data_IF_601161180400
#
_entry.id   IF_601161180400
#
_cell.length_a   1.000
_cell.length_b   1.000
_cell.length_c   1.000
_cell.angle_alpha   90.00
_cell.angle_beta   90.00
_cell.angle_gamma   90.00
#
_symmetry.space_group_name_H-M   'P 1'
#
loop_
_entity.id
_entity.type
_entity.pdbx_description
1 polymer ?
#
# COMPACT_ATOMS: atom_id res chain seq x y z
N UNK A 1 10.35 26.76 34.13
CA UNK A 1 11.41 25.93 33.92
C UNK A 1 10.08 24.63 32.68
N UNK A 2 10.27 24.83 31.66
CA UNK A 2 9.33 24.44 30.83
C UNK A 2 9.93 23.29 30.06
N UNK A 3 10.23 22.02 30.78
CA UNK A 3 10.83 20.71 30.10
C UNK A 3 10.03 20.87 28.73
N UNK A 4 10.63 21.07 27.85
CA UNK A 4 10.82 20.91 26.24
C UNK A 4 10.53 19.01 26.18
N UNK A 5 9.64 18.50 26.59
CA UNK A 5 9.61 17.13 27.16
C UNK A 5 9.38 17.46 24.55
N UNK A 6 10.28 16.49 24.37
CA UNK A 6 9.38 15.48 22.61
C UNK A 6 8.60 16.06 22.24
N UNK A 7 9.13 16.67 21.67
CA UNK A 7 7.91 16.63 19.70
C UNK A 7 8.51 15.61 19.63
N UNK A 8 7.90 14.48 19.90
CA UNK A 8 8.11 13.40 18.99
C UNK A 8 8.27 13.53 17.80
N UNK A 9 9.16 13.82 16.80
CA UNK A 9 8.96 13.89 15.34
C UNK A 9 8.63 11.95 15.25
N UNK A 10 7.46 12.24 14.92
CA UNK A 10 6.31 10.79 14.87
C UNK A 10 7.00 10.82 13.12
N UNK A 11 7.44 9.19 13.15
CA UNK A 11 8.25 8.97 11.91
C UNK A 11 7.23 8.72 11.23
N UNK A 12 6.81 9.33 9.61
CA UNK A 12 6.13 8.87 8.34
C UNK A 12 5.79 7.36 8.48
N UNK A 13 4.77 7.03 8.30
CA UNK A 13 4.13 5.83 7.89
C UNK A 13 4.12 6.02 6.32
N UNK A 14 4.69 4.38 6.13
CA UNK A 14 4.78 4.06 4.93
C UNK A 14 3.89 2.77 4.93
N UNK A 15 3.18 2.29 4.20
CA UNK A 15 2.37 1.12 4.24
C UNK A 15 2.63 0.65 2.36
N UNK A 16 3.24 -0.83 2.18
CA UNK A 16 3.42 -1.52 1.41
C UNK A 16 2.50 -1.97 1.04
N UNK A 17 1.57 -2.38 -0.01
CA UNK A 17 0.67 -3.50 -0.31
C UNK A 17 1.21 -4.52 -1.20
N UNK A 18 1.08 -5.56 -0.56
CA UNK A 18 1.74 -6.66 -1.15
C UNK A 18 0.56 -8.20 -0.79
N UNK A 19 0.91 -8.80 -1.92
CA UNK A 19 0.07 -10.19 -1.87
C UNK A 19 0.88 -11.05 -1.01
N UNK A 20 0.36 -11.40 -0.03
CA UNK A 20 1.07 -12.34 0.48
C UNK A 20 1.60 -13.68 0.21
N UNK A 21 1.24 -14.33 -1.47
CA UNK A 21 1.90 -14.48 -2.69
C UNK A 21 3.02 -14.61 -2.76
N UNK A 22 2.98 -12.70 -2.49
CA UNK A 22 4.18 -12.41 -3.85
C UNK A 22 5.72 -11.97 -3.04
N UNK A 23 6.54 -13.66 -2.41
CA UNK A 23 7.25 -13.27 -1.57
C UNK A 23 8.39 -12.58 -2.90
N UNK A 24 8.57 -13.21 -3.66
CA UNK A 24 10.12 -12.70 -4.73
C UNK A 24 9.96 -11.26 -4.48
N UNK A 25 8.64 -10.81 -5.08
CA UNK A 25 8.58 -9.05 -4.81
C UNK A 25 8.60 -8.27 -3.62
N UNK A 26 8.26 -9.04 -2.59
CA UNK A 26 8.17 -8.73 -1.27
C UNK A 26 10.10 -8.71 -0.84
N UNK A 27 10.76 -9.88 -1.48
CA UNK A 27 12.59 -9.60 -0.61
C UNK A 27 12.76 -8.22 -1.95
N UNK A 28 13.08 -8.30 -3.17
CA UNK A 28 12.74 -7.03 -3.96
C UNK A 28 12.73 -5.55 -3.20
N UNK A 29 11.65 -5.37 -3.03
CA UNK A 29 11.25 -4.03 -1.88
C UNK A 29 11.90 -4.14 -0.72
N UNK A 30 12.08 -5.46 -0.30
CA UNK A 30 13.28 -4.89 1.12
C UNK A 30 14.42 -4.84 0.67
N UNK A 31 14.92 -5.56 -0.29
CA UNK A 31 16.02 -4.96 -0.29
C UNK A 31 16.36 -3.39 -1.01
N UNK A 32 15.63 -2.60 -1.66
CA UNK A 32 15.10 -1.61 -2.20
C UNK A 32 15.14 -0.43 -1.42
N UNK A 33 14.16 -0.88 0.17
CA UNK A 33 14.41 -0.60 1.17
C UNK A 33 15.72 -0.18 1.90
N UNK A 34 16.37 -1.56 2.29
CA UNK A 34 17.86 -1.27 2.42
C UNK A 34 18.67 -0.14 1.81
N UNK A 35 18.83 -0.08 0.66
CA UNK A 35 19.65 0.16 -0.09
C UNK A 35 18.63 2.20 -0.01
N UNK A 36 18.31 2.23 0.31
CA UNK A 36 16.89 3.66 0.59
C UNK A 36 17.96 3.91 1.44
N UNK A 37 17.90 3.48 3.43
CA UNK A 37 18.61 3.47 3.76
C UNK A 37 19.96 4.13 3.73
N UNK A 38 20.79 2.69 3.16
CA UNK A 38 22.00 2.69 3.05
C UNK A 38 22.48 4.21 2.30
N UNK A 39 21.70 4.60 1.45
CA UNK A 39 21.96 6.68 0.87
C UNK A 39 20.97 7.71 1.61
N UNK A 40 20.52 7.04 2.85
CA UNK A 40 19.90 8.12 3.57
C UNK A 40 19.70 7.78 4.81
N UNK A 41 20.99 7.53 5.61
CA UNK A 41 21.21 6.70 6.95
C UNK A 41 20.22 7.84 8.11
N UNK A 42 20.34 9.11 7.75
CA UNK A 42 19.73 10.20 8.78
C UNK A 42 17.93 10.04 8.58
N UNK A 43 17.26 9.40 7.89
CA UNK A 43 16.21 9.29 7.67
C UNK A 43 15.50 7.76 8.19
N UNK A 44 16.76 7.12 8.98
CA UNK A 44 15.98 5.56 9.47
C UNK A 44 15.19 6.19 10.49
N UNK A 45 15.39 6.98 11.38
CA UNK A 45 14.27 7.35 12.35
C UNK A 45 13.19 8.54 12.14
N UNK A 46 13.18 8.99 10.75
CA UNK A 46 11.97 9.63 10.37
C UNK A 46 11.34 8.72 9.73
N UNK A 47 11.45 7.59 8.93
CA UNK A 47 10.75 6.97 7.96
C UNK A 47 10.78 5.76 8.50
N UNK A 48 9.24 5.20 8.70
CA UNK A 48 9.00 3.93 8.80
C UNK A 48 8.58 2.62 7.83
N UNK A 49 8.58 1.77 7.14
CA UNK A 49 8.36 0.76 6.19
C UNK A 49 7.45 -0.58 6.94
N UNK A 50 6.15 -0.55 6.85
CA UNK A 50 5.23 -1.67 7.24
C UNK A 50 4.64 -2.23 5.82
N UNK A 51 5.04 -3.68 5.77
CA UNK A 51 3.61 -3.93 4.45
C UNK A 51 2.82 -4.65 5.29
N UNK A 52 2.02 -3.89 4.28
CA UNK A 52 0.70 -4.19 4.47
C UNK A 52 -0.09 -5.53 3.52
N UNK A 53 -0.65 -6.20 4.11
CA UNK A 53 -0.89 -7.84 3.44
C UNK A 53 -2.34 -7.74 2.67
N UNK A 54 -2.38 -7.35 1.12
CA UNK A 54 -2.91 -7.12 0.07
C UNK A 54 -4.59 -7.94 0.23
N UNK A 55 -5.21 -7.22 0.12
CA UNK A 55 -6.47 -8.02 -0.33
C UNK A 55 -6.64 -9.40 -1.41
N UNK A 56 -6.67 -10.23 -1.81
CA UNK A 56 -6.40 -11.28 -2.53
C UNK A 56 -7.74 -12.07 -3.14
N UNK A 57 -8.08 -11.27 -4.84
CA UNK A 57 -9.39 -11.32 -5.26
C UNK A 57 -9.95 -12.94 -5.55
N UNK A 58 -8.61 -13.91 -5.27
CA UNK A 58 -8.55 -15.33 -5.30
C UNK A 58 -9.31 -15.57 -4.27
N UNK A 59 -9.15 -15.28 -2.97
CA UNK A 59 -9.88 -15.46 -1.82
C UNK A 59 -10.91 -15.45 -1.52
N UNK A 60 -12.18 -16.07 -1.90
CA UNK A 60 -13.40 -15.52 -1.87
C UNK A 60 -14.07 -15.30 -0.77
N UNK A 61 -13.48 -15.59 0.97
CA UNK A 61 -13.39 -15.12 1.95
C UNK A 61 -13.27 -13.65 2.15
N UNK A 62 -12.20 -13.25 1.59
CA UNK A 62 -11.92 -11.85 1.55
C UNK A 62 -13.18 -11.05 0.39
N UNK A 63 -13.31 -11.64 -0.12
CA UNK A 63 -14.13 -10.52 -1.29
C UNK A 63 -15.50 -10.56 -0.66
N UNK A 64 -15.91 -11.52 0.31
CA UNK A 64 -17.27 -11.95 0.86
C UNK A 64 -17.38 -10.79 2.03
N UNK A 65 -16.43 -10.72 2.73
CA UNK A 65 -16.07 -9.77 3.89
C UNK A 65 -16.12 -8.49 3.16
N UNK A 66 -15.18 -7.62 2.46
CA UNK A 66 -15.54 -6.76 1.60
C UNK A 66 -16.60 -6.51 0.74
N UNK A 67 -17.48 -7.58 -0.34
CA UNK A 67 -18.83 -6.83 -0.54
C UNK A 67 -19.63 -6.63 0.69
N UNK A 68 -19.66 -7.40 2.00
CA UNK A 68 -20.50 -6.86 3.07
C UNK A 68 -20.49 -5.78 3.85
N UNK A 69 -19.06 -4.68 3.43
CA UNK A 69 -19.54 -3.34 4.03
C UNK A 69 -19.98 -2.60 2.78
N UNK A 70 -20.03 -2.82 1.82
CA UNK A 70 -20.51 -2.01 0.68
C UNK A 70 -21.85 -2.72 -0.28
N UNK A 71 -23.13 -3.16 0.49
CA UNK A 71 -23.82 -3.83 -0.28
C UNK A 71 -24.44 -2.53 -1.36
N UNK A 72 -24.49 -1.82 -1.43
CA UNK A 72 -24.97 -0.75 -2.72
C UNK A 72 -23.80 -1.11 -3.79
N UNK A 73 -22.80 -1.04 -3.17
CA UNK A 73 -20.78 -0.53 -3.90
C UNK A 73 -21.23 -2.30 -4.89
N UNK A 74 -21.59 -3.26 -4.39
CA UNK A 74 -21.93 -4.36 -5.02
C UNK A 74 -23.02 -4.45 -5.90
N UNK A 75 -24.31 -3.69 -5.65
CA UNK A 75 -25.29 -3.62 -7.01
C UNK A 75 -24.75 -2.39 -7.86
N UNK A 76 -23.97 -1.33 -7.90
CA UNK A 76 -23.78 -0.93 -8.47
C UNK A 76 -22.08 -1.61 -9.28
N UNK A 77 -21.48 -1.74 -9.09
CA UNK A 77 -19.97 -2.64 -9.22
C UNK A 77 -20.88 -4.09 -10.61
N UNK A 78 -21.61 -4.53 -10.26
CA UNK A 78 -22.49 -5.99 -10.76
C UNK A 78 -23.57 -5.73 -11.39
N UNK A 79 -24.64 -4.88 -11.32
CA UNK A 79 -25.22 -3.94 -12.20
C UNK A 79 -25.14 -3.30 -13.14
N UNK A 80 -24.37 -4.02 -13.86
CA UNK A 80 -25.03 -3.41 -15.81
C UNK A 80 -25.88 -4.09 -15.91
N UNK A 81 -27.26 -4.28 -16.44
CA UNK A 81 -28.49 -5.08 -16.89
C UNK A 81 -28.19 -5.05 -18.08
N UNK A 82 -27.72 -6.53 -18.63
CA UNK A 82 -27.17 -6.37 -20.31
C UNK A 82 -25.76 -6.46 -20.93
N UNK A 83 -25.14 -6.68 -19.96
CA UNK A 83 -23.80 -7.06 -20.46
C UNK A 83 -22.80 -5.98 -20.72
N UNK A 84 -21.34 -5.67 -20.06
CA UNK A 84 -20.36 -4.52 -20.45
C UNK A 84 -20.30 -3.52 -19.34
N UNK A 85 -20.31 -3.60 -17.95
CA UNK A 85 -19.18 -2.81 -17.05
C UNK A 85 -19.27 -3.38 -15.78
N UNK A 86 -18.14 -4.73 -16.21
CA UNK A 86 -17.94 -5.72 -14.99
C UNK A 86 -16.56 -5.19 -14.02
N UNK A 87 -16.54 -4.28 -12.94
CA UNK A 87 -15.52 -4.16 -12.47
C UNK A 87 -14.96 -5.37 -11.94
N UNK A 88 -13.36 -5.59 -12.60
CA UNK A 88 -12.29 -6.74 -12.54
C UNK A 88 -12.56 -7.25 -10.66
N UNK A 89 -12.33 -8.31 -10.34
CA UNK A 89 -12.28 -9.19 -9.13
C UNK A 89 -10.97 -8.51 -8.59
N UNK A 90 -9.67 -8.25 -9.00
CA UNK A 90 -8.46 -7.32 -8.91
C UNK A 90 -8.99 -6.31 -8.42
N UNK A 91 -9.62 -5.65 -9.18
CA UNK A 91 -9.80 -4.14 -9.29
C UNK A 91 -10.65 -3.72 -8.03
N UNK A 92 -11.71 -4.65 -7.24
CA UNK A 92 -12.32 -4.67 -6.20
C UNK A 92 -11.36 -5.12 -5.29
N UNK A 93 -10.59 -5.85 -5.49
CA UNK A 93 -9.52 -6.41 -4.59
C UNK A 93 -8.33 -5.15 -4.25
N UNK A 94 -8.06 -4.80 -5.06
CA UNK A 94 -6.67 -3.20 -5.04
C UNK A 94 -7.22 -2.02 -4.54
N UNK A 95 -9.04 -1.43 -4.68
CA UNK A 95 -9.78 -0.72 -3.76
C UNK A 95 -9.88 -1.13 -2.63
N UNK A 96 -10.49 -2.14 -2.40
CA UNK A 96 -10.21 -3.32 -0.91
C UNK A 96 -9.12 -2.65 0.01
N UNK A 97 -8.12 -2.88 -0.78
CA UNK A 97 -6.61 -3.01 0.01
C UNK A 97 -6.35 -1.41 0.25
N UNK A 98 -6.39 -0.16 -0.66
CA UNK A 98 -6.54 1.10 -0.40
C UNK A 98 -7.54 0.94 0.75
N UNK A 99 -8.56 0.72 0.21
CA UNK A 99 -9.74 1.65 1.49
C UNK A 99 -9.64 1.03 2.65
N UNK A 100 -8.90 -0.26 3.05
CA UNK A 100 -8.56 -0.60 4.45
C UNK A 100 -7.46 0.03 4.95
N UNK A 101 -6.57 0.58 4.46
CA UNK A 101 -5.46 1.80 4.81
C UNK A 101 -6.33 3.11 4.78
N UNK A 102 -7.07 3.45 3.81
CA UNK A 102 -7.85 4.44 4.08
C UNK A 102 -8.58 5.09 5.77
N UNK A 103 -8.91 3.72 5.83
CA UNK A 103 -9.61 3.37 7.55
C UNK A 103 -8.59 3.77 8.73
N UNK A 104 -7.60 2.65 8.32
CA UNK A 104 -6.47 2.55 9.19
C UNK A 104 -5.40 3.93 9.15
N UNK A 105 -5.49 5.00 8.42
CA UNK A 105 -5.67 6.90 8.36
C UNK A 105 -6.66 7.25 9.03
N UNK A 106 -7.80 7.00 8.97
CA UNK A 106 -8.69 7.65 10.39
C UNK A 106 -8.84 7.33 11.02
N UNK A 107 -8.36 5.88 11.41
CA UNK A 107 -8.30 5.35 13.24
C UNK A 107 -7.05 5.79 13.65
N UNK A 108 -5.98 5.96 12.68
CA UNK A 108 -4.66 6.79 13.63
C UNK A 108 -4.83 8.44 13.52
N UNK A 109 -5.33 8.72 13.00
CA UNK A 109 -5.48 9.96 13.06
C UNK A 109 -3.95 10.94 12.50
N UNK A 110 -3.47 10.14 12.12
CA UNK A 110 -1.86 10.11 10.86
C UNK A 110 -2.32 9.78 9.64
N UNK A 111 -1.02 11.22 9.12
CA UNK A 111 -0.48 11.37 7.46
C UNK A 111 0.09 9.73 7.91
N UNK A 112 -0.38 9.03 6.21
CA UNK A 112 0.12 7.76 6.02
C UNK A 112 0.24 7.96 4.56
N UNK A 113 1.40 7.24 3.80
CA UNK A 113 1.88 6.83 2.47
C UNK A 113 1.64 5.82 1.98
N UNK A 114 1.28 5.18 1.03
CA UNK A 114 0.36 4.10 0.38
C UNK A 114 1.38 3.57 -0.86
N UNK A 115 2.04 2.96 -1.20
CA UNK A 115 3.38 2.36 -2.01
C UNK A 115 2.43 0.93 -2.89
N UNK A 116 2.46 0.33 -3.35
CA UNK A 116 2.47 -0.68 -4.07
C UNK A 116 3.48 -1.17 -4.48
N UNK A 117 2.99 -2.51 -4.99
CA UNK A 117 3.83 -3.60 -5.08
C UNK A 117 5.16 -3.44 -5.88
N UNK A 118 4.93 -2.41 -6.76
CA UNK A 118 5.98 -2.30 -7.90
C UNK A 118 7.05 -0.96 -7.71
N UNK A 119 6.74 -0.59 -7.09
CA UNK A 119 7.79 0.45 -6.68
C UNK A 119 9.25 0.46 -7.27
N UNK A 120 9.89 1.72 -6.97
CA UNK A 120 11.35 1.99 -7.42
C UNK A 120 12.14 3.59 -6.47
N UNK A 121 12.80 2.92 -5.94
CA UNK A 121 13.78 4.80 -5.62
C UNK A 121 14.59 4.74 -6.88
N UNK A 122 14.53 6.41 -6.75
CA UNK A 122 15.14 6.51 -8.17
C UNK A 122 16.69 7.49 -7.21
N UNK A 123 17.55 6.79 -7.56
CA UNK A 123 18.92 7.74 -7.05
C UNK A 123 20.29 6.83 -6.28
N UNK A 124 20.25 5.74 -6.00
CA UNK A 124 20.40 4.37 -5.71
C UNK A 124 21.76 4.31 -7.07
N UNK A 125 23.26 4.34 -6.85
CA UNK A 125 24.06 4.51 -8.14
C UNK A 125 24.48 2.97 -8.75
N UNK A 126 23.32 2.54 -9.13
CA UNK A 126 23.32 0.55 -9.98
C UNK A 126 22.35 1.50 -11.44
N UNK A 127 22.98 1.68 -12.47
CA UNK A 127 22.40 2.04 -14.06
C UNK A 127 20.93 1.08 -13.68
N UNK A 128 19.98 1.98 -13.94
CA UNK A 128 18.50 1.58 -14.27
C UNK A 128 18.53 0.90 -15.87
N UNK A 129 18.00 0.14 -15.92
CA UNK A 129 17.50 -0.53 -17.39
C UNK A 129 16.44 -0.06 -17.70
N UNK A 130 16.36 1.06 -18.21
CA UNK A 130 15.19 1.43 -18.75
C UNK A 130 14.05 1.65 -18.36
N UNK A 131 13.88 2.76 -17.19
CA UNK A 131 12.20 3.12 -17.62
C UNK A 131 12.23 4.03 -18.82
N UNK A 132 11.19 4.24 -19.11
CA UNK A 132 10.99 4.98 -20.06
C UNK A 132 10.00 6.00 -19.88
N UNK A 133 10.40 7.02 -19.79
CA UNK A 133 9.97 8.44 -19.67
C UNK A 133 8.98 8.45 -20.33
N UNK A 134 7.15 8.65 -19.48
CA UNK A 134 5.94 9.10 -20.61
C UNK A 134 6.13 10.32 -21.08
#
# INVERSE_FOLDING_TARGET
MIFINDFVRESMKIFIINLKRSLERKKLMQKQIERFFENYPNLKDEINFEFFEAIDAKIKENMEKFASYFPKFRSLAFCGRGGGCGILDTELACFASHLSLWQKCVELNEAILILEDDFYFEGGGGTSPNFLTF
#
